data_IF_289233111211
#
_entry.id   IF_289233111211
#
_cell.length_a   1.000
_cell.length_b   1.000
_cell.length_c   1.000
_cell.angle_alpha   90.00
_cell.angle_beta   90.00
_cell.angle_gamma   90.00
#
_symmetry.space_group_name_H-M   'P 1'
#
loop_
_entity.id
_entity.type
_entity.pdbx_description
1 polymer ?
#
# COMPACT_ATOMS: atom_id res chain seq x y z
N UNK A 1 21.32 1.04 -1.41
CA UNK A 1 21.54 0.68 -0.28
C UNK A 1 19.83 0.10 0.18
N UNK A 2 19.99 -1.22 0.75
CA UNK A 2 18.63 -1.56 1.09
C UNK A 2 19.09 -2.44 2.70
N UNK A 3 17.72 -2.88 2.68
CA UNK A 3 17.74 -3.53 4.43
C UNK A 3 16.67 -4.55 4.37
N UNK A 4 17.06 -5.75 4.68
CA UNK A 4 16.09 -6.84 5.54
C UNK A 4 15.20 -6.85 6.40
N UNK A 5 14.46 -6.71 6.30
CA UNK A 5 12.98 -6.86 7.03
C UNK A 5 12.08 -7.43 7.01
N UNK A 6 11.27 -7.97 8.17
CA UNK A 6 10.64 -9.56 8.11
C UNK A 6 8.89 -9.08 7.95
N UNK A 7 7.96 -9.47 7.79
CA UNK A 7 7.01 -9.42 7.44
C UNK A 7 6.03 -9.88 8.86
N UNK A 8 4.93 -9.08 9.84
CA UNK A 8 4.37 -9.63 10.74
C UNK A 8 2.81 -9.05 10.06
N UNK A 9 1.75 -9.87 10.24
CA UNK A 9 0.19 -10.05 9.97
C UNK A 9 0.71 -10.23 8.14
N UNK A 10 -1.22 -10.19 8.32
CA UNK A 10 -1.44 -10.98 6.95
C UNK A 10 -2.22 -9.85 6.35
N UNK A 11 -2.28 -8.49 6.61
CA UNK A 11 -2.64 -7.86 5.72
C UNK A 11 -2.39 -7.71 4.12
N UNK A 12 -0.71 -8.23 3.84
CA UNK A 12 -0.58 -8.32 2.34
C UNK A 12 -0.55 -9.68 1.77
N UNK A 13 -1.42 -10.77 2.45
CA UNK A 13 -2.10 -12.09 1.89
C UNK A 13 -2.21 -11.90 0.84
N UNK A 14 -2.87 -12.66 -0.64
CA UNK A 14 -1.42 -13.49 -0.72
C UNK A 14 -0.17 -13.47 -1.21
N UNK A 15 -0.01 -12.18 -1.39
CA UNK A 15 1.63 -11.65 -1.54
C UNK A 15 2.54 -11.84 -0.84
N UNK A 16 2.66 -11.09 0.72
CA UNK A 16 3.33 -11.33 1.48
C UNK A 16 2.26 -12.00 2.76
N UNK A 17 3.53 -12.82 3.46
CA UNK A 17 2.84 -13.63 4.40
C UNK A 17 3.33 -13.13 5.92
N UNK A 18 3.30 -13.74 6.87
CA UNK A 18 3.64 -13.09 8.16
C UNK A 18 5.17 -14.09 8.26
N UNK A 19 6.14 -13.65 8.53
CA UNK A 19 7.21 -14.70 8.94
C UNK A 19 8.15 -14.52 7.75
N UNK A 20 7.69 -13.63 6.01
CA UNK A 20 8.48 -13.10 5.09
C UNK A 20 9.68 -12.59 5.25
N UNK A 21 10.40 -12.68 4.80
CA UNK A 21 11.63 -11.88 5.01
C UNK A 21 11.79 -11.21 3.40
N UNK A 22 12.06 -9.75 3.79
CA UNK A 22 12.19 -8.63 1.77
C UNK A 22 13.32 -8.18 2.75
N UNK A 23 13.58 -7.68 1.39
CA UNK A 23 14.67 -6.83 1.00
C UNK A 23 13.81 -5.56 0.37
N UNK A 24 14.63 -4.17 1.29
CA UNK A 24 13.92 -3.16 0.78
C UNK A 24 15.23 -2.56 0.29
N UNK A 25 14.54 -1.61 -1.09
CA UNK A 25 15.25 -0.85 -1.42
C UNK A 25 15.17 0.53 -1.44
N UNK A 26 16.43 1.33 -0.34
CA UNK A 26 16.22 2.47 0.01
C UNK A 26 16.23 3.74 -1.23
N UNK A 27 17.48 3.02 -2.18
CA UNK A 27 17.50 4.16 -2.77
C UNK A 27 16.63 4.25 -4.24
N UNK A 28 16.02 3.88 -4.57
CA UNK A 28 14.86 4.22 -5.50
C UNK A 28 13.86 5.19 -5.73
N UNK A 29 13.83 5.44 -4.53
CA UNK A 29 13.11 6.78 -4.08
C UNK A 29 13.46 8.19 -3.90
N UNK A 30 15.04 7.95 -3.96
CA UNK A 30 15.79 8.95 -3.92
C UNK A 30 16.26 9.86 -5.26
N UNK A 31 16.05 9.05 -6.29
CA UNK A 31 16.09 9.62 -7.49
C UNK A 31 15.23 9.69 -8.30
N UNK A 32 13.95 9.01 -7.95
CA UNK A 32 12.47 8.53 -8.89
C UNK A 32 11.75 8.82 -7.80
N UNK A 33 10.04 8.35 -8.24
CA UNK A 33 8.98 8.30 -7.09
C UNK A 33 8.28 6.41 -7.64
N UNK A 34 7.49 6.77 -6.32
CA UNK A 34 6.91 5.52 -6.32
C UNK A 34 5.67 5.51 -7.43
N UNK A 35 5.62 4.79 -7.94
CA UNK A 35 4.96 3.94 -8.79
C UNK A 35 4.07 3.29 -8.24
N UNK A 36 2.55 3.30 -9.36
CA UNK A 36 1.42 2.34 -8.90
C UNK A 36 1.70 0.83 -8.54
N UNK A 37 1.11 0.62 -7.42
CA UNK A 37 1.34 -0.98 -7.62
C UNK A 37 3.09 -1.36 -6.73
N UNK A 38 3.77 -0.64 -6.59
CA UNK A 38 4.63 -0.39 -5.81
C UNK A 38 4.04 -1.13 -4.36
N UNK A 39 5.02 -2.15 -3.96
CA UNK A 39 5.04 -2.08 -2.72
C UNK A 39 6.18 -1.67 -1.83
N UNK A 40 5.28 -0.64 -0.47
CA UNK A 40 6.28 0.21 -0.19
C UNK A 40 5.96 0.38 1.49
N UNK A 41 7.29 0.56 2.05
CA UNK A 41 7.29 0.33 3.80
C UNK A 41 7.32 1.97 4.59
N UNK A 42 7.09 1.90 5.20
CA UNK A 42 6.56 3.72 5.67
C UNK A 42 6.09 3.69 7.55
N UNK A 43 6.93 4.61 8.28
CA UNK A 43 6.67 4.22 9.48
C UNK A 43 5.03 4.35 10.11
N UNK A 44 4.18 3.80 10.84
CA UNK A 44 3.09 4.41 11.32
C UNK A 44 2.97 4.88 12.58
N UNK A 45 3.01 6.35 12.31
CA UNK A 45 2.55 7.04 13.31
C UNK A 45 2.48 7.20 14.55
N UNK A 46 1.37 6.65 14.70
CA UNK A 46 0.59 6.52 15.85
C UNK A 46 1.27 5.61 16.91
N UNK A 47 2.59 4.86 16.56
CA UNK A 47 3.13 3.59 17.25
C UNK A 47 4.33 3.48 16.90
N UNK A 48 5.18 4.14 18.15
CA UNK A 48 6.40 4.33 17.81
C UNK A 48 7.41 2.82 17.28
N UNK A 49 8.08 3.18 16.31
CA UNK A 49 8.98 1.76 15.91
C UNK A 49 7.99 0.38 15.33
N UNK A 50 7.23 1.29 14.80
CA UNK A 50 6.39 0.36 13.42
C UNK A 50 6.50 0.91 12.36
N UNK A 51 6.22 -0.13 11.31
CA UNK A 51 6.40 0.23 10.07
C UNK A 51 5.36 -0.72 9.32
N UNK A 52 4.78 -0.30 8.28
CA UNK A 52 3.69 -0.75 7.77
C UNK A 52 4.24 -1.37 6.30
N UNK A 53 3.58 -1.99 5.28
CA UNK A 53 4.17 -2.08 4.25
C UNK A 53 2.73 -2.89 3.54
N UNK A 54 2.41 -1.32 2.73
CA UNK A 54 1.44 -1.68 1.63
C UNK A 54 1.66 -1.05 0.29
N UNK A 55 0.34 -1.39 -0.66
CA UNK A 55 0.76 -1.27 -2.12
C UNK A 55 0.04 0.24 -2.33
N UNK A 56 1.01 0.62 -3.21
CA UNK A 56 0.73 2.13 -4.23
C UNK A 56 -0.84 1.99 -4.55
N UNK A 57 -1.62 2.58 -4.40
CA UNK A 57 -3.05 2.54 -5.32
C UNK A 57 -3.17 3.93 -6.19
N UNK A 58 -3.33 4.94 -5.28
CA UNK A 58 -3.31 6.41 -6.01
C UNK A 58 -1.94 7.11 -5.40
N UNK A 59 -1.95 7.97 -7.10
CA UNK A 59 -0.61 8.69 -6.79
C UNK A 59 -0.93 9.98 -6.43
N UNK A 60 0.03 10.97 -6.60
CA UNK A 60 -0.07 12.50 -6.11
C UNK A 60 -1.03 13.09 -7.22
N UNK A 61 -1.69 13.98 -6.75
CA UNK A 61 -2.66 14.53 -7.50
C UNK A 61 -4.49 13.93 -7.79
N UNK A 62 -4.19 12.63 -7.66
CA UNK A 62 -5.38 11.91 -8.12
C UNK A 62 -6.28 12.06 -7.23
N UNK A 63 -7.54 11.47 -7.44
CA UNK A 63 -8.88 11.37 -6.67
C UNK A 63 -9.03 9.67 -6.37
N UNK A 64 -9.27 9.27 -5.35
CA UNK A 64 -9.29 7.87 -5.20
C UNK A 64 -10.87 7.87 -4.94
N UNK A 65 -11.91 6.53 -4.69
CA UNK A 65 -12.99 6.71 -4.75
C UNK A 65 -13.25 4.89 -4.62
N UNK A 66 -13.87 4.45 -3.51
CA UNK A 66 -14.78 3.23 -3.24
C UNK A 66 -16.27 3.27 -3.45
N UNK A 67 -16.55 2.56 -4.40
CA UNK A 67 -17.89 1.94 -4.26
C UNK A 67 -18.72 1.69 -3.63
N UNK A 68 -20.03 1.28 -3.46
CA UNK A 68 -20.53 -0.03 -2.83
C UNK A 68 -20.48 -1.35 -3.19
N UNK A 69 -19.89 -1.42 -4.30
CA UNK A 69 -19.74 -2.66 -4.70
C UNK A 69 -18.64 -3.25 -4.76
N UNK A 70 -17.35 -2.28 -4.20
CA UNK A 70 -15.95 -2.57 -4.09
C UNK A 70 -14.97 -2.40 -5.20
N UNK A 71 -15.58 -1.40 -5.79
CA UNK A 71 -15.04 -1.16 -7.28
C UNK A 71 -14.08 -0.51 -6.98
N UNK A 72 -12.83 0.12 -7.47
CA UNK A 72 -11.85 1.19 -6.90
C UNK A 72 -12.03 2.48 -8.12
N UNK A 73 -11.94 3.94 -8.02
CA UNK A 73 -11.96 4.62 -8.87
C UNK A 73 -10.59 5.53 -8.39
N UNK A 74 -9.93 5.68 -9.77
CA UNK A 74 -9.19 6.85 -10.04
C UNK A 74 -8.99 7.36 -10.80
N UNK A 75 -9.57 9.18 -10.50
CA UNK A 75 -10.16 10.39 -11.45
C UNK A 75 -11.20 9.69 -11.77
N UNK A 76 -12.18 9.29 -11.11
CA UNK A 76 -13.42 9.05 -11.94
C UNK A 76 -13.41 7.55 -12.50
N UNK A 77 -12.34 6.71 -12.53
CA UNK A 77 -12.18 5.84 -13.80
C UNK A 77 -12.09 4.62 -12.86
N UNK A 78 -12.75 3.10 -13.31
CA UNK A 78 -12.23 1.96 -12.68
C UNK A 78 -10.81 1.76 -12.59
N UNK A 79 -10.61 1.30 -11.46
CA UNK A 79 -8.94 1.18 -11.67
C UNK A 79 -8.59 -0.01 -12.31
N UNK A 80 -7.76 0.00 -13.11
CA UNK A 80 -7.10 -1.05 -14.48
C UNK A 80 -5.76 -1.41 -13.68
N UNK A 81 -5.24 -3.24 -14.02
CA UNK A 81 -4.32 -3.26 -13.61
C UNK A 81 -4.21 -4.10 -12.02
N UNK A 82 -4.94 -3.56 -11.53
CA UNK A 82 -5.11 -4.31 -9.77
C UNK A 82 -5.27 -5.66 -9.73
N UNK A 83 -4.52 -6.51 -9.91
CA UNK A 83 -4.75 -8.31 -10.11
C UNK A 83 -4.33 -8.41 -8.52
N UNK A 84 -4.29 -7.65 -7.30
CA UNK A 84 -3.43 -7.62 -6.35
C UNK A 84 -4.80 -8.39 -5.35
N UNK A 85 -5.59 -7.20 -5.11
CA UNK A 85 -6.78 -7.54 -4.46
C UNK A 85 -7.65 -8.95 -4.80
N UNK A 86 -7.60 -9.70 -3.36
CA UNK A 86 -8.34 -11.24 -3.62
C UNK A 86 -10.08 -10.96 -4.07
N UNK A 87 -10.39 -9.79 -3.30
CA UNK A 87 -12.09 -10.03 -3.35
C UNK A 87 -12.38 -8.62 -3.73
N UNK A 88 -13.72 -8.11 -4.17
CA UNK A 88 -14.25 -6.68 -3.66
C UNK A 88 -14.39 -6.70 -2.55
N UNK A 89 -13.57 -5.43 -2.22
CA UNK A 89 -13.70 -4.40 -0.77
C UNK A 89 -15.37 -4.65 -0.59
N UNK A 90 -15.38 -4.95 0.72
CA UNK A 90 -16.45 -4.85 1.73
C UNK A 90 -17.02 -3.50 1.60
N UNK A 91 -18.58 -3.49 1.65
CA UNK A 91 -19.16 -1.59 1.68
C UNK A 91 -18.79 -1.33 2.81
N UNK A 92 -18.59 -1.74 4.11
CA UNK A 92 -17.92 -1.63 5.65
C UNK A 92 -16.82 -1.57 5.46
N UNK A 93 -16.09 -1.89 4.79
CA UNK A 93 -14.49 -1.70 4.77
C UNK A 93 -13.54 -0.59 3.49
N UNK A 94 -15.17 0.55 3.36
CA UNK A 94 -14.62 1.32 2.42
C UNK A 94 -13.95 2.57 3.42
N UNK A 95 -14.04 2.87 4.67
CA UNK A 95 -13.69 3.67 5.25
C UNK A 95 -13.55 5.01 4.32
N UNK A 96 -12.58 6.12 4.58
CA UNK A 96 -12.74 7.68 3.94
C UNK A 96 -12.96 7.59 2.29
N UNK A 97 -12.50 6.43 1.79
CA UNK A 97 -12.57 6.38 0.28
C UNK A 97 -14.19 5.80 0.28
N UNK A 98 -15.06 5.61 0.99
CA UNK A 98 -16.50 5.27 0.51
C UNK A 98 -17.23 6.81 0.15
N UNK A 99 -16.04 8.04 0.48
CA UNK A 99 -16.27 9.14 -0.49
C UNK A 99 -15.00 9.83 -1.30
N UNK A 100 -14.83 10.55 -2.04
CA UNK A 100 -13.92 10.76 -2.54
C UNK A 100 -12.75 11.75 -1.92
N UNK A 101 -11.22 10.70 -1.70
CA UNK A 101 -10.41 11.31 -1.62
C UNK A 101 -9.21 12.16 -2.24
N UNK A 102 -8.71 13.35 -2.25
CA UNK A 102 -8.21 13.96 -3.15
C UNK A 102 -6.54 13.98 -2.37
N UNK A 103 -5.73 13.58 -3.32
CA UNK A 103 -4.45 13.32 -2.83
C UNK A 103 -3.88 14.48 -3.55
N UNK A 104 -2.67 15.03 -2.56
CA UNK A 104 -2.12 16.39 -2.85
C UNK A 104 -0.75 16.02 -3.63
N UNK A 105 0.21 16.90 -3.38
CA UNK A 105 1.00 16.87 -4.51
C UNK A 105 2.12 15.56 -4.25
N UNK A 106 2.28 15.53 -2.87
CA UNK A 106 3.18 14.36 -2.89
C UNK A 106 2.53 13.23 -2.07
N UNK A 107 1.43 13.27 -2.16
CA UNK A 107 0.46 12.07 -0.87
C UNK A 107 0.32 11.06 -2.19
N UNK A 108 0.12 10.00 -1.38
CA UNK A 108 0.03 8.42 -2.00
C UNK A 108 -1.46 7.77 -1.13
N UNK A 109 -2.17 6.88 -2.01
CA UNK A 109 -3.22 6.23 -0.86
C UNK A 109 -2.58 4.75 -1.13
N UNK A 110 -2.56 4.09 0.00
CA UNK A 110 -1.94 2.46 0.21
C UNK A 110 -2.90 1.76 0.22
N UNK A 111 -3.28 0.59 0.05
CA UNK A 111 -4.19 -0.63 0.55
C UNK A 111 -3.47 -1.92 0.54
N UNK A 112 -3.28 -2.30 2.06
CA UNK A 112 -3.19 -3.74 1.93
C UNK A 112 -4.01 -5.03 0.81
N UNK A 113 -3.03 -5.77 0.33
CA UNK A 113 -3.43 -6.70 -0.86
C UNK A 113 -5.07 -7.56 -0.18
N UNK A 114 -4.99 -7.56 1.32
CA UNK A 114 -5.86 -8.78 1.81
C UNK A 114 -6.61 -7.26 1.91
N UNK A 115 -7.71 -7.07 1.40
CA UNK A 115 -8.42 -5.69 0.88
C UNK A 115 -9.30 -5.55 2.33
N UNK A 116 -9.87 -6.59 2.76
CA UNK A 116 -11.26 -6.72 3.65
C UNK A 116 -10.68 -7.07 4.92
N UNK A 117 -9.34 -7.42 5.41
CA UNK A 117 -8.35 -7.49 6.46
C UNK A 117 -6.78 -6.56 6.68
N UNK A 118 -7.22 -5.63 6.37
CA UNK A 118 -5.81 -4.44 6.21
C UNK A 118 -6.25 -3.03 6.70
N UNK A 119 -5.11 -2.35 7.73
CA UNK A 119 -5.32 -1.19 8.45
C UNK A 119 -4.42 -0.16 7.58
N UNK A 120 -4.84 0.83 6.73
CA UNK A 120 -4.41 1.56 5.66
C UNK A 120 -5.03 2.83 5.38
N UNK A 121 -4.60 3.46 3.86
CA UNK A 121 -4.73 4.70 4.23
C UNK A 121 -6.63 4.70 3.98
N UNK A 122 -7.05 3.68 4.01
CA UNK A 122 -8.79 4.01 4.63
C UNK A 122 -9.17 4.27 5.94
N UNK A 123 -8.26 4.02 6.60
CA UNK A 123 -8.12 4.83 7.97
C UNK A 123 -7.37 6.45 8.36
N UNK A 124 -8.61 6.71 9.22
CA UNK A 124 -7.67 8.60 9.47
C UNK A 124 -6.53 8.27 9.99
N UNK A 125 -6.41 7.38 11.04
CA UNK A 125 -4.59 7.52 11.62
C UNK A 125 -3.69 6.52 10.76
N UNK A 126 -3.93 6.09 9.64
CA UNK A 126 -2.96 6.19 8.55
C UNK A 126 -3.02 6.96 7.93
N UNK A 127 -4.18 7.31 6.88
CA UNK A 127 -4.18 8.70 6.04
C UNK A 127 -3.29 7.86 4.71
N UNK A 128 -3.40 9.74 4.05
CA UNK A 128 -2.08 9.54 3.07
C UNK A 128 -1.10 9.62 3.53
N UNK A 129 -0.08 9.14 2.25
CA UNK A 129 1.48 8.88 2.77
C UNK A 129 2.37 9.50 2.09
N UNK A 130 2.94 10.71 2.84
CA UNK A 130 3.17 11.83 2.32
C UNK A 130 5.09 11.01 1.36
N UNK A 131 5.64 11.53 0.61
CA UNK A 131 6.46 10.86 -0.24
C UNK A 131 8.01 10.44 1.10
N UNK A 132 8.33 12.07 1.28
CA UNK A 132 9.01 11.87 2.61
C UNK A 132 9.37 10.66 3.80
N UNK A 133 8.14 10.55 3.90
CA UNK A 133 7.89 9.68 5.02
C UNK A 133 8.10 7.90 4.82
N UNK A 134 8.17 7.67 3.22
CA UNK A 134 8.67 6.04 2.47
C UNK A 134 10.36 6.00 2.66
N UNK A 135 10.02 4.76 3.57
CA UNK A 135 11.49 4.68 3.48
C UNK A 135 12.04 3.88 2.33
N UNK A 136 11.40 2.73 1.45
CA UNK A 136 11.78 2.32 0.33
C UNK A 136 10.74 1.25 -0.10
N UNK A 137 11.36 0.66 -1.06
CA UNK A 137 9.89 0.12 -1.52
C UNK A 137 10.68 -1.18 -1.71
N UNK A 138 10.04 -2.51 -1.08
CA UNK A 138 9.73 -3.96 -1.41
C UNK A 138 10.07 -5.04 -2.03
N UNK A 139 11.70 -5.06 -2.72
CA UNK A 139 11.41 -5.81 -4.33
C UNK A 139 11.84 -7.12 -4.74
N UNK A 140 12.38 -7.78 -3.11
CA UNK A 140 12.18 -9.01 -2.73
C UNK A 140 11.98 -9.58 -2.06
N UNK A 141 11.66 -10.98 -2.13
CA UNK A 141 11.24 -12.10 -0.96
C UNK A 141 12.49 -13.15 -0.86
N UNK A 142 13.01 -13.79 0.47
CA UNK A 142 13.86 -14.24 0.86
C UNK A 142 12.88 -15.77 1.34
N UNK A 143 11.70 -15.39 1.58
CA UNK A 143 11.05 -16.74 2.14
C UNK A 143 10.07 -17.28 1.43
N UNK A 144 9.63 -18.31 1.83
CA UNK A 144 8.18 -18.66 0.75
C UNK A 144 8.84 -19.00 -0.85
N UNK A 145 10.23 -19.34 -1.09
CA UNK A 145 10.70 -19.26 -1.99
C UNK A 145 10.99 -17.51 -2.50
N UNK A 146 12.29 -17.76 -3.48
CA UNK A 146 12.64 -17.03 -3.58
C UNK A 146 12.34 -16.13 -4.76
N UNK A 147 12.34 -14.64 -5.16
CA UNK A 147 11.54 -14.12 -5.93
C UNK A 147 11.33 -12.59 -5.48
N UNK A 148 10.93 -11.68 -7.08
CA UNK A 148 10.66 -10.68 -7.26
C UNK A 148 9.05 -10.54 -6.31
N UNK A 149 9.40 -9.17 -5.61
CA UNK A 149 7.40 -8.91 -5.41
C UNK A 149 6.34 -7.80 -6.31
N UNK A 150 5.88 -8.24 -6.69
CA UNK A 150 5.02 -7.72 -7.84
C UNK A 150 3.81 -6.81 -7.36
#
# INVERSE_FOLDING_TARGET
VGQRTEVSGESMSNTLHSGDTLWIDKLEYEFGSPKRFDVVVFPYEEEKDTFYIKRIIGLPGETVYIDEEGTIYINDEPLEGDKYGREPIAEDKRGVASEEVTLGDDEYFVLGDNRNNSRDSRFEDVGNIHKDVIIGRAVFRFTGGLGKIE
#
